data_IF_707365489183
#
_entry.id   IF_707365489183
#
_cell.length_a   1.000
_cell.length_b   1.000
_cell.length_c   1.000
_cell.angle_alpha   90.00
_cell.angle_beta   90.00
_cell.angle_gamma   90.00
#
_symmetry.space_group_name_H-M   'P 1'
#
loop_
_entity.id
_entity.type
_entity.pdbx_description
1 polymer ?
#
# COMPACT_ATOMS: atom_id res chain seq x y z
N UNK A 1 14.63 -6.69 -4.99
CA UNK A 1 14.48 -8.09 -3.81
C UNK A 1 12.75 -7.62 -2.89
N UNK A 2 12.33 -8.74 -3.03
CA UNK A 2 11.06 -8.24 -2.21
C UNK A 2 11.44 -9.03 -0.92
N UNK A 3 11.22 -8.09 -0.10
CA UNK A 3 11.88 -7.94 1.46
C UNK A 3 10.69 -8.50 2.10
N UNK A 4 9.50 -8.36 2.65
CA UNK A 4 8.31 -9.18 3.16
C UNK A 4 6.75 -9.17 2.03
N UNK A 5 6.33 -9.66 2.18
CA UNK A 5 4.61 -10.14 1.95
C UNK A 5 3.91 -11.07 2.77
N UNK A 6 2.75 -10.32 2.99
CA UNK A 6 1.58 -11.61 4.27
C UNK A 6 0.47 -10.67 3.22
N UNK A 7 -0.73 -11.46 3.48
CA UNK A 7 -1.96 -11.44 3.63
C UNK A 7 -2.61 -12.03 4.10
N UNK A 8 -4.22 -11.55 4.39
CA UNK A 8 -5.01 -12.13 4.65
C UNK A 8 -6.31 -12.54 4.52
N UNK A 9 -7.00 -13.27 4.62
CA UNK A 9 -7.03 -14.09 5.67
C UNK A 9 -5.61 -15.06 5.26
N UNK A 10 -5.07 -15.33 6.08
CA UNK A 10 -3.11 -16.04 5.83
C UNK A 10 -3.85 -17.84 5.68
N UNK A 11 -3.47 -18.59 5.23
CA UNK A 11 -3.04 -19.69 4.94
C UNK A 11 -2.26 -20.35 5.37
N UNK A 12 -1.80 -21.51 6.15
CA UNK A 12 -0.63 -21.97 6.90
C UNK A 12 -1.10 -23.03 6.79
N UNK A 13 0.06 -24.05 7.01
CA UNK A 13 0.22 -25.85 7.21
C UNK A 13 -1.14 -25.69 8.41
N UNK A 14 -1.69 -25.39 9.00
CA UNK A 14 -2.17 -25.75 10.24
C UNK A 14 -3.56 -25.20 10.04
N UNK A 15 -4.35 -24.46 9.31
CA UNK A 15 -5.09 -23.77 8.89
C UNK A 15 -5.98 -24.44 7.83
N UNK A 16 -5.14 -24.93 6.74
CA UNK A 16 -4.87 -25.46 5.20
C UNK A 16 -6.22 -26.26 5.27
N UNK A 17 -6.49 -27.27 6.26
CA UNK A 17 -7.98 -28.10 6.11
C UNK A 17 -8.71 -27.65 7.09
N UNK A 18 -8.76 -26.84 7.18
CA UNK A 18 -10.02 -26.42 8.17
C UNK A 18 -11.17 -25.32 7.27
N UNK A 19 -12.31 -25.98 7.54
CA UNK A 19 -13.20 -25.26 6.89
C UNK A 19 -13.68 -24.01 7.79
N UNK A 20 -13.42 -23.91 8.70
CA UNK A 20 -14.01 -22.53 9.70
C UNK A 20 -13.14 -21.29 8.81
N UNK A 21 -11.68 -21.34 8.88
CA UNK A 21 -10.87 -20.88 7.75
C UNK A 21 -11.05 -20.81 6.41
N UNK A 22 -11.40 -21.67 5.83
CA UNK A 22 -11.75 -21.31 4.32
C UNK A 22 -13.30 -21.00 4.32
N UNK A 23 -14.14 -21.17 5.07
CA UNK A 23 -15.68 -19.97 4.84
C UNK A 23 -15.78 -18.97 5.75
N UNK A 24 -14.25 -18.43 5.88
CA UNK A 24 -14.07 -16.76 6.04
C UNK A 24 -14.47 -15.68 5.08
N UNK A 25 -15.42 -14.50 4.82
CA UNK A 25 -15.33 -13.99 3.58
C UNK A 25 -13.60 -13.45 3.08
N UNK A 26 -13.68 -13.55 1.75
CA UNK A 26 -12.61 -13.38 0.89
C UNK A 26 -11.59 -14.19 1.30
N UNK A 27 -11.76 -15.36 1.55
CA UNK A 27 -10.76 -16.68 1.77
C UNK A 27 -9.95 -17.18 0.16
N UNK A 28 -9.00 -16.81 0.13
CA UNK A 28 -8.42 -17.09 -1.18
C UNK A 28 -7.17 -18.02 -0.89
N UNK A 29 -7.23 -19.47 -1.26
CA UNK A 29 -5.84 -19.81 -1.54
C UNK A 29 -4.96 -19.28 -2.37
N UNK A 30 -5.05 -18.88 -3.44
CA UNK A 30 -3.79 -17.84 -4.40
C UNK A 30 -3.36 -16.39 -3.71
N UNK A 31 -2.09 -16.62 -4.05
CA UNK A 31 -1.49 -15.65 -3.91
C UNK A 31 -2.12 -13.92 -3.90
N UNK A 32 -2.37 -12.95 -2.77
CA UNK A 32 -3.01 -11.50 -3.43
C UNK A 32 -1.46 -10.95 -4.07
N UNK A 33 -0.27 -11.43 -3.68
CA UNK A 33 0.83 -10.76 -4.34
C UNK A 33 0.81 -11.03 -6.15
N UNK A 34 0.39 -11.89 -6.63
CA UNK A 34 0.63 -12.50 -8.06
C UNK A 34 -0.18 -13.04 -8.61
N UNK A 35 -0.88 -14.16 -7.76
CA UNK A 35 -2.35 -14.77 -8.71
C UNK A 35 -3.84 -13.80 -8.40
N UNK A 36 -3.80 -12.93 -7.81
CA UNK A 36 -4.96 -11.96 -8.28
C UNK A 36 -4.82 -10.59 -8.61
N UNK A 37 -5.61 -10.62 -9.51
CA UNK A 37 -5.86 -9.20 -10.44
C UNK A 37 -6.71 -8.47 -9.80
N UNK A 38 -6.92 -7.32 -9.73
CA UNK A 38 -7.77 -6.14 -9.62
C UNK A 38 -8.11 -5.22 -10.22
N UNK A 39 -8.65 -3.77 -10.16
CA UNK A 39 -8.30 -2.62 -10.61
C UNK A 39 -7.66 -1.84 -9.56
N UNK A 40 -6.56 -1.25 -10.14
CA UNK A 40 -5.75 -0.78 -8.65
C UNK A 40 -6.22 0.63 -8.53
N UNK A 41 -6.98 1.61 -9.15
CA UNK A 41 -7.73 2.75 -8.35
C UNK A 41 -6.94 3.74 -8.47
N UNK A 42 -6.92 4.78 -7.80
CA UNK A 42 -5.75 5.95 -8.07
C UNK A 42 -4.41 6.47 -8.09
N UNK A 43 -3.85 4.91 -7.37
CA UNK A 43 -2.59 4.80 -7.22
C UNK A 43 -1.99 4.37 -8.45
N UNK A 44 -2.94 4.20 -9.78
CA UNK A 44 -2.37 4.43 -11.14
C UNK A 44 -2.08 5.56 -11.69
N UNK A 45 -2.29 6.74 -10.69
CA UNK A 45 -2.06 7.94 -11.37
C UNK A 45 -0.66 8.56 -10.99
N UNK A 46 -0.19 7.84 -10.30
CA UNK A 46 1.74 7.88 -10.50
C UNK A 46 2.10 7.68 -11.37
N UNK A 47 1.65 6.68 -12.26
CA UNK A 47 2.23 6.32 -14.12
C UNK A 47 1.52 7.36 -14.54
N UNK A 48 0.74 7.24 -14.77
CA UNK A 48 -0.09 8.97 -15.64
C UNK A 48 0.49 9.95 -15.64
N UNK A 49 0.38 10.76 -14.08
CA UNK A 49 1.82 11.43 -14.13
C UNK A 49 3.29 11.69 -14.27
N UNK A 50 3.64 10.73 -14.34
CA UNK A 50 5.19 10.69 -14.24
C UNK A 50 5.28 10.41 -16.30
N UNK A 51 4.37 9.81 -16.77
CA UNK A 51 4.30 9.75 -18.67
C UNK A 51 3.91 10.95 -18.81
N UNK A 52 3.43 11.93 -18.23
CA UNK A 52 2.40 13.09 -18.86
C UNK A 52 3.92 13.98 -18.51
N UNK A 53 4.66 13.97 -17.60
CA UNK A 53 5.24 15.29 -17.32
C UNK A 53 6.64 14.82 -18.22
N UNK A 54 7.25 13.20 -18.61
CA UNK A 54 8.03 12.61 -19.16
C UNK A 54 7.70 13.03 -20.71
N UNK A 55 6.58 13.11 -21.04
CA UNK A 55 5.91 13.73 -22.30
C UNK A 55 5.90 15.07 -22.94
N UNK A 56 6.25 15.92 -21.63
CA UNK A 56 5.62 17.07 -21.72
C UNK A 56 4.37 17.44 -21.89
N UNK A 57 3.08 16.95 -22.14
CA UNK A 57 1.84 16.97 -21.96
C UNK A 57 0.56 17.48 -20.53
N UNK A 58 1.75 17.92 -19.69
CA UNK A 58 0.91 18.41 -18.44
C UNK A 58 2.02 19.46 -17.94
N UNK A 59 1.13 20.91 -17.60
CA UNK A 59 2.08 21.72 -17.00
C UNK A 59 1.26 21.72 -15.74
N UNK A 60 2.23 21.39 -14.35
CA UNK A 60 1.64 21.70 -12.98
C UNK A 60 0.82 22.72 -12.88
N UNK A 61 1.16 23.80 -13.06
CA UNK A 61 0.59 24.90 -12.84
C UNK A 61 -0.64 25.60 -13.44
N UNK A 62 -1.01 24.77 -15.03
CA UNK A 62 -2.21 25.45 -15.24
C UNK A 62 -3.66 24.90 -14.24
N UNK A 63 -4.36 25.91 -14.95
CA UNK A 63 -5.38 25.50 -14.04
C UNK A 63 -6.85 24.75 -14.87
N UNK A 64 -7.42 23.25 -14.34
CA UNK A 64 -8.55 23.11 -14.87
C UNK A 64 -9.51 22.76 -13.72
N UNK A 65 -11.18 22.85 -14.81
CA UNK A 65 -12.57 22.57 -14.28
C UNK A 65 -12.36 21.31 -14.01
N UNK A 66 -12.77 20.97 -12.67
CA UNK A 66 -12.98 19.62 -12.19
C UNK A 66 -14.55 18.76 -12.02
N UNK A 67 -14.55 18.92 -13.93
CA UNK A 67 -15.68 17.90 -13.98
C UNK A 67 -15.38 17.71 -15.73
N UNK A 68 -15.52 16.66 -16.26
CA UNK A 68 -15.67 16.28 -17.62
C UNK A 68 -17.01 15.18 -18.07
N UNK A 69 -17.14 16.16 -19.02
CA UNK A 69 -18.24 15.30 -19.99
C UNK A 69 -17.63 14.32 -20.84
N UNK A 70 -17.31 13.17 -21.00
CA UNK A 70 -16.74 12.05 -21.46
C UNK A 70 -18.51 11.25 -22.14
N UNK A 71 -18.23 11.69 -23.51
CA UNK A 71 -19.65 10.86 -24.11
C UNK A 71 -20.90 11.01 -23.28
N UNK A 72 -21.50 9.76 -22.78
CA UNK A 72 -22.48 9.43 -21.72
C UNK A 72 -22.27 9.77 -20.43
N UNK A 73 -20.60 9.73 -20.09
CA UNK A 73 -20.21 9.75 -18.58
C UNK A 73 -20.29 11.08 -18.33
N UNK A 74 -20.02 11.18 -16.85
CA UNK A 74 -19.94 12.78 -16.45
C UNK A 74 -18.86 12.26 -15.28
N UNK A 75 -17.09 12.55 -15.90
CA UNK A 75 -16.21 11.95 -14.49
C UNK A 75 -16.31 13.13 -14.12
N UNK A 76 -16.79 13.39 -12.12
CA UNK A 76 -16.56 14.19 -11.31
C UNK A 76 -15.31 13.61 -10.27
N UNK A 77 -14.78 14.30 -9.73
CA UNK A 77 -13.77 14.06 -8.07
C UNK A 77 -15.03 13.89 -7.21
N UNK A 78 -14.32 13.12 -6.14
CA UNK A 78 -14.98 12.42 -4.60
C UNK A 78 -15.72 13.59 -4.38
N UNK A 79 -15.08 14.98 -3.77
CA UNK A 79 -16.00 15.74 -3.66
C UNK A 79 -17.23 16.62 -3.76
N UNK A 80 -17.52 16.15 -5.53
CA UNK A 80 -18.66 16.95 -6.17
C UNK A 80 -19.93 16.36 -5.40
N UNK A 81 -21.16 17.34 -5.14
CA UNK A 81 -22.54 17.04 -5.11
C UNK A 81 -22.80 15.96 -6.17
N UNK A 82 -23.51 14.95 -6.08
CA UNK A 82 -24.10 14.03 -6.60
C UNK A 82 -25.39 15.21 -6.97
N UNK A 83 -25.91 16.08 -6.49
CA UNK A 83 -26.60 16.51 -6.10
C UNK A 83 -27.19 17.67 -8.07
N UNK A 84 -27.54 17.93 -8.92
CA UNK A 84 -27.63 18.12 -9.63
C UNK A 84 -27.32 20.17 -10.18
N UNK A 85 -26.53 20.64 -9.73
CA UNK A 85 -25.27 21.46 -9.26
C UNK A 85 -24.18 21.83 -9.68
N UNK A 86 -23.46 20.53 -9.55
CA UNK A 86 -22.19 19.87 -9.58
C UNK A 86 -21.18 20.72 -8.68
N UNK A 87 -21.76 21.03 -7.41
CA UNK A 87 -21.20 21.99 -6.36
C UNK A 87 -19.91 21.34 -5.98
N UNK A 88 -19.13 21.73 -5.52
CA UNK A 88 -18.21 20.87 -4.92
C UNK A 88 -17.32 21.17 -3.61
N UNK A 89 -16.98 20.88 -2.42
CA UNK A 89 -16.81 21.18 -0.92
C UNK A 89 -15.32 21.94 -1.31
N UNK A 90 -14.54 21.63 -2.37
CA UNK A 90 -12.82 22.29 -2.38
C UNK A 90 -13.45 22.97 -3.69
N UNK A 91 -12.81 24.55 -4.18
CA UNK A 91 -12.65 24.74 -5.62
C UNK A 91 -12.96 24.03 -6.54
N UNK A 92 -13.76 24.32 -7.08
CA UNK A 92 -13.98 23.98 -8.55
C UNK A 92 -13.11 23.95 -9.82
N UNK A 93 -11.68 24.83 -10.11
CA UNK A 93 -10.81 25.04 -10.94
C UNK A 93 -9.59 24.77 -9.98
N UNK A 94 -8.95 24.00 -10.10
CA UNK A 94 -7.47 23.98 -9.30
C UNK A 94 -6.58 23.26 -10.33
N UNK A 95 -5.24 23.43 -10.01
CA UNK A 95 -4.07 23.34 -11.15
C UNK A 95 -4.16 21.67 -10.83
N UNK A 96 -3.13 21.29 -12.29
CA UNK A 96 -2.91 19.75 -12.21
C UNK A 96 -1.92 19.20 -10.86
N UNK A 97 -1.25 20.17 -9.95
CA UNK A 97 -0.61 19.88 -8.88
C UNK A 97 -1.33 19.45 -7.92
N UNK A 98 -2.19 20.52 -7.79
CA UNK A 98 -3.52 20.20 -6.38
C UNK A 98 -4.11 19.47 -7.09
N UNK A 99 -4.74 18.89 -8.15
CA UNK A 99 -5.26 17.89 -8.64
C UNK A 99 -4.88 16.87 -8.66
N UNK A 100 -3.44 16.48 -8.40
CA UNK A 100 -2.65 14.87 -7.98
C UNK A 100 -2.83 14.98 -6.95
N UNK A 101 -2.71 15.73 -5.61
CA UNK A 101 -2.49 15.83 -4.66
C UNK A 101 -3.87 15.24 -3.86
N UNK A 102 -5.23 15.82 -4.33
CA UNK A 102 -6.40 15.58 -4.19
C UNK A 102 -7.17 14.65 -4.40
N UNK A 103 -5.99 13.32 -5.18
CA UNK A 103 -6.70 12.48 -6.22
C UNK A 103 -7.91 12.77 -7.41
N UNK A 104 -7.93 13.95 -7.83
CA UNK A 104 -8.83 14.53 -8.79
C UNK A 104 -8.79 13.12 -10.53
N UNK A 105 -10.18 12.78 -10.36
CA UNK A 105 -10.22 11.80 -11.81
C UNK A 105 -10.47 12.91 -13.30
N UNK A 106 -10.89 13.98 -12.71
CA UNK A 106 -11.08 14.97 -13.66
C UNK A 106 -9.79 15.29 -14.43
N UNK A 107 -8.97 16.25 -13.01
CA UNK A 107 -7.64 15.98 -13.94
C UNK A 107 -6.97 15.17 -14.75
N UNK A 108 -7.27 13.81 -14.55
CA UNK A 108 -6.50 12.55 -14.87
C UNK A 108 -6.86 12.53 -16.16
N UNK A 109 -8.47 12.68 -16.32
CA UNK A 109 -9.10 12.47 -17.15
C UNK A 109 -8.14 13.59 -18.39
N UNK A 110 -8.44 14.81 -18.30
CA UNK A 110 -7.68 16.02 -18.84
C UNK A 110 -6.16 15.78 -19.48
N UNK A 111 -5.57 14.97 -18.31
CA UNK A 111 -4.33 14.64 -19.04
C UNK A 111 -4.12 13.39 -19.97
N UNK A 112 -5.19 12.33 -20.24
CA UNK A 112 -5.44 11.36 -21.31
C UNK A 112 -5.78 12.03 -22.45
N UNK A 113 -6.50 12.81 -22.57
CA UNK A 113 -7.08 13.81 -23.42
C UNK A 113 -6.28 14.93 -24.06
N UNK A 114 -5.11 15.51 -23.37
CA UNK A 114 -3.67 16.01 -23.35
C UNK A 114 -2.73 15.05 -24.33
N UNK A 115 -2.72 14.10 -23.87
CA UNK A 115 -1.48 13.15 -24.10
C UNK A 115 -1.81 12.28 -25.60
N UNK A 116 -3.55 11.95 -25.75
CA UNK A 116 -3.97 11.14 -26.19
C UNK A 116 -3.65 9.58 -26.01
N UNK A 117 -4.92 8.78 -25.90
CA UNK A 117 -4.64 7.28 -26.08
C UNK A 117 -3.62 6.75 -25.86
N UNK A 118 -3.35 6.48 -27.28
CA UNK A 118 -1.97 5.66 -28.43
C UNK A 118 -0.49 5.88 -26.82
N UNK A 119 -0.73 7.30 -27.15
CA UNK A 119 0.42 7.74 -26.13
C UNK A 119 0.85 6.88 -24.61
N UNK A 120 -1.09 7.12 -23.95
CA UNK A 120 -1.08 6.69 -22.56
C UNK A 120 -0.75 4.78 -22.48
N UNK A 121 -1.34 4.30 -23.86
CA UNK A 121 -1.06 2.93 -24.20
C UNK A 121 0.19 2.67 -24.03
N UNK A 122 0.86 3.12 -24.98
CA UNK A 122 2.70 3.30 -24.98
C UNK A 122 3.13 3.50 -23.86
N UNK A 123 2.84 3.72 -22.97
CA UNK A 123 3.31 4.25 -21.82
C UNK A 123 3.08 3.23 -20.67
N UNK A 124 1.84 2.53 -20.74
CA UNK A 124 0.93 1.07 -19.88
C UNK A 124 2.19 0.08 -20.46
N UNK A 125 2.29 0.17 -22.03
CA UNK A 125 3.47 -1.21 -22.03
C UNK A 125 4.71 -0.82 -21.43
N UNK A 126 5.53 0.84 -21.84
CA UNK A 126 6.56 1.07 -21.53
C UNK A 126 7.14 0.28 -19.89
N UNK A 127 5.83 0.60 -18.87
CA UNK A 127 5.85 0.26 -17.86
C UNK A 127 5.28 -1.72 -17.56
N UNK A 128 5.45 -2.38 -18.42
CA UNK A 128 5.16 -3.48 -18.39
C UNK A 128 3.87 -4.18 -17.81
N UNK A 129 2.96 -3.29 -17.60
CA UNK A 129 1.72 -3.65 -17.41
C UNK A 129 0.77 -4.31 -18.52
N UNK A 130 0.10 -5.53 -18.24
CA UNK A 130 -0.62 -6.83 -19.20
C UNK A 130 0.29 -7.97 -19.75
N UNK A 131 1.83 -7.81 -18.99
CA UNK A 131 2.18 -9.00 -19.35
C UNK A 131 3.35 -9.60 -18.08
N UNK A 132 3.67 -10.59 -17.69
CA UNK A 132 4.03 -11.32 -16.25
C UNK A 132 5.34 -10.76 -16.17
N UNK A 133 5.92 -10.67 -14.62
CA UNK A 133 6.73 -10.32 -13.82
C UNK A 133 7.97 -11.19 -13.67
N UNK A 134 7.75 -12.67 -14.35
CA UNK A 134 8.11 -13.82 -14.32
C UNK A 134 9.33 -13.77 -12.78
N UNK A 135 8.38 -13.97 -11.57
CA UNK A 135 8.76 -14.00 -10.59
C UNK A 135 8.91 -15.27 -10.16
N UNK A 136 8.84 -16.43 -11.08
CA UNK A 136 9.37 -17.64 -11.02
C UNK A 136 8.33 -18.68 -10.24
N UNK A 137 7.20 -17.89 -9.86
CA UNK A 137 6.40 -19.37 -8.90
C UNK A 137 5.26 -19.78 -10.04
N UNK A 138 4.12 -20.66 -10.35
CA UNK A 138 3.05 -20.82 -10.58
C UNK A 138 1.85 -20.17 -10.74
N UNK A 139 1.39 -20.18 -11.61
CA UNK A 139 0.01 -19.44 -11.75
C UNK A 139 -0.12 -18.10 -11.68
N UNK A 140 1.32 -17.08 -12.21
CA UNK A 140 1.06 -15.70 -12.29
C UNK A 140 0.09 -15.91 -13.10
N UNK A 141 -0.53 -14.20 -12.73
CA UNK A 141 -1.30 -13.53 -13.45
C UNK A 141 -0.90 -12.18 -13.68
N UNK A 142 -1.15 -11.20 -14.80
CA UNK A 142 -0.68 -10.33 -15.69
C UNK A 142 -1.98 -9.47 -15.95
N UNK A 143 -2.89 -9.04 -15.48
CA UNK A 143 -4.12 -8.35 -15.90
C UNK A 143 -4.59 -8.08 -16.84
N UNK A 144 -4.81 -6.90 -17.30
CA UNK A 144 -5.16 -6.91 -18.56
C UNK A 144 -5.35 -5.12 -19.09
N UNK A 145 -4.67 -4.62 -20.00
CA UNK A 145 -4.77 -3.29 -20.45
C UNK A 145 -6.38 -2.98 -20.74
N UNK A 146 -6.13 -1.64 -21.09
CA UNK A 146 -7.66 -1.42 -21.44
C UNK A 146 -8.29 -2.06 -22.45
N UNK A 147 -9.19 -1.79 -23.15
CA UNK A 147 -9.54 -2.35 -24.45
C UNK A 147 -10.10 -1.06 -25.37
N UNK A 148 -10.16 -1.24 -26.56
CA UNK A 148 -10.22 -0.11 -27.58
C UNK A 148 -11.22 0.94 -26.91
N UNK A 149 -11.96 0.50 -26.11
CA UNK A 149 -13.07 1.63 -25.82
C UNK A 149 -12.43 2.94 -25.25
N UNK A 150 -12.99 3.99 -25.57
CA UNK A 150 -12.24 5.49 -25.35
C UNK A 150 -12.53 5.80 -23.92
N UNK A 151 -13.75 5.28 -23.37
CA UNK A 151 -14.41 5.32 -22.08
C UNK A 151 -13.42 4.89 -21.31
N UNK A 152 -12.94 3.37 -21.29
CA UNK A 152 -11.97 2.34 -20.87
C UNK A 152 -10.61 3.15 -20.43
N UNK A 153 -9.86 3.81 -21.82
CA UNK A 153 -8.70 4.11 -22.34
C UNK A 153 -8.71 5.21 -20.81
N UNK A 154 -9.26 6.10 -21.14
CA UNK A 154 -9.53 7.21 -20.08
C UNK A 154 -9.82 6.76 -18.71
N UNK A 155 -10.57 5.88 -18.38
CA UNK A 155 -10.62 5.50 -17.10
C UNK A 155 -9.27 4.55 -16.30
N UNK A 156 -8.70 4.12 -17.19
CA UNK A 156 -7.63 3.61 -17.18
C UNK A 156 -6.34 4.67 -16.56
N UNK A 157 -6.28 5.47 -16.38
CA UNK A 157 -5.46 6.81 -15.93
C UNK A 157 -5.60 7.28 -14.71
N UNK A 158 -6.78 6.62 -13.91
CA UNK A 158 -7.50 6.59 -12.88
C UNK A 158 -7.47 5.25 -12.40
N UNK A 159 -6.95 3.74 -12.55
CA UNK A 159 -7.24 2.74 -12.44
C UNK A 159 -8.33 2.08 -12.41
N UNK A 160 -9.39 2.35 -13.40
CA UNK A 160 -10.38 1.45 -14.03
C UNK A 160 -10.59 1.18 -14.99
N UNK A 161 -11.50 0.30 -15.66
CA UNK A 161 -11.10 -0.45 -17.08
C UNK A 161 -9.70 -0.47 -17.35
N UNK A 162 -9.07 -1.25 -16.45
CA UNK A 162 -7.54 -1.86 -16.78
C UNK A 162 -7.17 -3.14 -15.42
N UNK A 163 -6.65 -4.27 -15.42
CA UNK A 163 -6.47 -4.81 -14.55
C UNK A 163 -4.86 -5.48 -14.01
N UNK A 164 -4.64 -5.44 -13.53
CA UNK A 164 -3.35 -5.73 -12.48
C UNK A 164 -2.86 -6.30 -11.29
N UNK A 165 -1.93 -7.30 -11.20
CA UNK A 165 -1.43 -7.79 -9.84
C UNK A 165 -0.91 -7.05 -8.72
N UNK A 166 -0.45 -7.03 -7.49
CA UNK A 166 0.31 -6.22 -7.15
C UNK A 166 1.62 -6.06 -7.23
N UNK A 167 2.48 -7.15 -7.41
CA UNK A 167 3.68 -7.16 -8.08
C UNK A 167 3.82 -6.49 -9.40
N UNK A 168 2.93 -6.19 -10.45
CA UNK A 168 3.34 -5.64 -11.28
C UNK A 168 3.27 -3.86 -11.26
N UNK A 169 2.46 -3.47 -9.79
CA UNK A 169 2.87 -2.67 -9.51
C UNK A 169 3.94 -1.78 -9.29
N UNK A 170 4.35 -2.92 -8.46
CA UNK A 170 5.75 -2.97 -7.41
C UNK A 170 6.76 -2.52 -8.12
N UNK A 171 7.01 -3.83 -9.57
CA UNK A 171 7.52 -3.50 -10.68
C UNK A 171 7.83 -2.18 -11.79
N UNK A 172 6.40 -1.53 -11.77
CA UNK A 172 6.43 -0.29 -12.24
C UNK A 172 6.79 0.62 -11.42
N UNK A 173 7.17 0.35 -9.64
CA UNK A 173 7.43 1.59 -8.72
C UNK A 173 8.75 1.48 -8.61
N UNK A 174 9.22 0.18 -8.67
CA UNK A 174 10.74 0.11 -8.91
C UNK A 174 11.41 1.37 -9.34
N UNK A 175 10.76 2.05 -10.38
CA UNK A 175 11.76 3.00 -11.85
C UNK A 175 11.58 4.31 -10.93
N UNK A 176 10.70 4.37 -9.87
CA UNK A 176 10.58 5.56 -9.26
C UNK A 176 11.77 5.39 -7.96
N UNK A 177 12.11 4.51 -7.25
CA UNK A 177 13.16 3.76 -6.23
C UNK A 177 14.78 4.01 -6.99
N UNK A 178 14.91 4.24 -8.30
CA UNK A 178 15.67 3.86 -9.07
C UNK A 178 15.88 4.50 -10.25
N UNK A 179 15.93 5.59 -10.35
CA UNK A 179 16.15 7.03 -10.90
C UNK A 179 15.60 6.58 -12.42
N UNK A 180 14.28 6.44 -12.69
CA UNK A 180 14.28 5.94 -14.01
C UNK A 180 13.94 4.58 -13.94
N UNK A 181 14.93 3.45 -13.85
CA UNK A 181 15.23 2.19 -14.38
C UNK A 181 13.92 1.09 -13.54
N UNK A 182 13.27 0.57 -14.36
CA UNK A 182 12.70 -0.62 -13.93
C UNK A 182 12.98 -1.85 -13.63
N UNK A 183 13.03 -2.65 -12.57
CA UNK A 183 13.33 -3.66 -12.02
C UNK A 183 12.82 -4.84 -12.40
N UNK A 184 12.89 -6.15 -12.40
CA UNK A 184 12.33 -7.18 -12.37
C UNK A 184 12.35 -8.09 -11.14
N UNK A 185 11.25 -8.08 -10.44
CA UNK A 185 10.85 -8.79 -8.69
C UNK A 185 11.59 -9.80 -8.59
N UNK A 186 11.83 -10.04 -7.83
CA UNK A 186 11.77 -11.33 -7.18
C UNK A 186 12.21 -12.13 -6.31
N UNK A 187 11.63 -13.24 -5.37
CA UNK A 187 11.45 -13.92 -4.19
C UNK A 187 12.86 -14.80 -4.14
N UNK A 188 13.59 -15.34 -4.94
CA UNK A 188 14.73 -16.72 -4.29
C UNK A 188 15.84 -15.19 -4.92
N UNK A 189 16.56 -14.97 -3.38
CA UNK A 189 17.93 -14.82 -3.64
C UNK A 189 19.08 -15.11 -4.31
N UNK A 190 18.95 -16.58 -3.68
CA UNK A 190 19.99 -17.67 -3.92
C UNK A 190 19.57 -19.10 -3.74
N UNK A 191 20.11 -19.69 -4.80
CA UNK A 191 20.46 -21.14 -4.68
C UNK A 191 21.58 -21.61 -4.40
N UNK A 192 21.52 -22.77 -3.24
CA UNK A 192 22.89 -23.73 -3.01
C UNK A 192 22.82 -24.79 -3.03
N UNK A 193 23.43 -25.93 -3.23
CA UNK A 193 23.83 -27.28 -2.61
C UNK A 193 24.08 -27.28 -0.97
N UNK A 194 23.93 -28.79 -0.61
CA UNK A 194 24.40 -29.23 0.49
C UNK A 194 25.81 -28.87 0.72
N UNK A 195 26.67 -28.65 -0.31
CA UNK A 195 27.73 -28.55 -0.42
C UNK A 195 28.50 -27.05 -0.61
N UNK A 196 27.34 -26.12 -0.26
CA UNK A 196 27.57 -24.67 -0.60
C UNK A 196 27.84 -23.96 -1.80
N UNK A 197 27.94 -24.81 -2.99
CA UNK A 197 27.98 -24.51 -4.14
C UNK A 197 27.21 -23.93 -4.82
N UNK A 198 26.69 -22.66 -4.87
CA UNK A 198 26.14 -21.64 -5.61
C UNK A 198 25.29 -22.34 -7.16
N UNK A 199 24.52 -22.62 -6.94
CA UNK A 199 23.66 -22.75 -8.16
C UNK A 199 22.86 -21.66 -9.31
N UNK A 200 22.20 -20.77 -8.25
CA UNK A 200 21.29 -19.76 -8.69
C UNK A 200 22.28 -18.13 -7.76
N UNK A 201 22.04 -17.47 -8.26
CA UNK A 201 22.47 -15.96 -7.30
C UNK A 201 21.25 -14.65 -7.82
N UNK A 202 20.70 -13.95 -7.75
CA UNK A 202 20.00 -13.22 -8.35
C UNK A 202 20.38 -11.79 -8.01
N UNK A 203 20.42 -11.15 -9.42
CA UNK A 203 20.75 -10.24 -9.34
C UNK A 203 19.44 -8.78 -9.80
N UNK A 204 20.46 -7.71 -9.44
CA UNK A 204 18.98 -6.51 -9.90
C UNK A 204 19.42 -6.32 -11.67
N UNK A 205 17.82 -6.91 -12.26
CA UNK A 205 17.78 -7.30 -13.54
C UNK A 205 16.82 -5.53 -13.93
N UNK A 206 17.37 -4.81 -14.76
CA UNK A 206 16.84 -4.02 -15.63
C UNK A 206 15.92 -4.28 -16.36
N UNK A 207 14.88 -4.49 -16.62
CA UNK A 207 13.60 -4.64 -17.52
C UNK A 207 13.22 -3.23 -18.38
N UNK A 208 13.49 -2.50 -17.85
CA UNK A 208 13.15 -0.91 -18.67
C UNK A 208 13.23 0.08 -18.32
N UNK A 209 13.10 1.79 -18.95
CA UNK A 209 13.41 3.07 -18.32
C UNK A 209 12.29 3.05 -18.87
N UNK A 210 10.94 3.26 -18.05
CA UNK A 210 9.71 4.30 -18.96
C UNK A 210 9.51 5.32 -18.94
N UNK A 211 9.90 6.12 -18.08
CA UNK A 211 10.26 7.71 -18.12
C UNK A 211 11.22 8.19 -17.34
N UNK A 212 11.39 9.25 -17.29
CA UNK A 212 12.77 10.09 -17.41
C UNK A 212 12.78 10.48 -15.64
N UNK A 213 14.01 10.41 -15.15
CA UNK A 213 14.51 10.53 -13.65
C UNK A 213 14.19 12.29 -13.36
N UNK A 214 13.55 12.84 -13.93
CA UNK A 214 13.29 14.40 -13.86
C UNK A 214 11.56 14.34 -13.61
N UNK A 215 10.74 13.01 -14.57
CA UNK A 215 9.84 13.40 -14.54
C UNK A 215 9.44 12.24 -13.22
N UNK A 216 9.58 11.24 -13.11
CA UNK A 216 9.64 10.41 -11.41
C UNK A 216 10.00 11.44 -10.29
N UNK A 217 10.77 12.29 -10.30
CA UNK A 217 11.30 13.39 -9.21
C UNK A 217 10.46 14.36 -9.09
N UNK A 218 9.69 15.26 -9.78
CA UNK A 218 8.66 15.51 -9.78
C UNK A 218 7.39 14.75 -9.49
N UNK A 219 7.09 14.11 -9.61
CA UNK A 219 5.73 13.07 -9.52
C UNK A 219 6.00 12.86 -8.01
N UNK A 220 7.29 12.34 -7.59
CA UNK A 220 7.82 12.08 -5.76
C UNK A 220 7.56 13.51 -5.17
N UNK A 221 8.03 14.29 -5.82
CA UNK A 221 7.50 15.90 -5.08
C UNK A 221 6.07 15.74 -4.65
N UNK A 222 5.06 15.74 -5.88
CA UNK A 222 3.69 15.91 -5.53
C UNK A 222 3.15 14.51 -4.67
N UNK A 223 3.69 13.58 -4.49
CA UNK A 223 3.48 12.24 -4.11
C UNK A 223 3.63 12.82 -2.26
N UNK A 224 4.81 13.21 -1.75
CA UNK A 224 4.94 14.25 -0.59
C UNK A 224 4.00 15.02 -0.66
N UNK A 225 3.28 15.81 -1.15
CA UNK A 225 2.47 16.85 -1.01
C UNK A 225 1.08 16.01 -0.87
N UNK A 226 0.70 14.75 -1.43
CA UNK A 226 -0.28 14.14 -0.87
C UNK A 226 0.08 13.49 0.84
N UNK A 227 1.04 13.83 1.12
CA UNK A 227 1.18 13.40 2.81
C UNK A 227 1.34 15.16 3.68
N UNK A 228 1.82 15.74 2.91
CA UNK A 228 2.18 17.00 3.52
C UNK A 228 1.04 18.16 3.65
N UNK A 229 0.26 18.50 2.56
CA UNK A 229 -0.49 19.71 2.06
C UNK A 229 -2.22 19.53 3.06
N UNK A 230 -2.08 20.38 3.91
CA UNK A 230 -3.34 20.01 4.38
C UNK A 230 -4.77 20.84 4.08
N UNK A 231 -4.54 21.15 2.52
CA UNK A 231 -5.40 21.55 1.58
C UNK A 231 -6.06 20.30 0.78
N UNK A 232 -5.17 19.66 0.81
CA UNK A 232 -5.18 19.11 -1.01
C UNK A 232 -5.13 17.35 -0.79
N UNK A 233 -3.97 17.59 0.52
CA UNK A 233 -3.19 16.27 0.70
C UNK A 233 -4.02 15.34 0.81
N UNK A 234 -4.75 14.18 0.45
CA UNK A 234 -5.83 12.83 0.76
C UNK A 234 -5.43 12.11 1.70
N UNK A 235 -4.04 11.87 2.50
CA UNK A 235 -3.22 11.28 3.57
C UNK A 235 -2.53 12.30 4.31
N UNK A 236 -3.27 13.64 4.22
CA UNK A 236 -3.40 14.77 4.83
C UNK A 236 -4.16 14.49 6.26
N UNK A 237 -4.63 14.31 7.90
CA UNK A 237 -5.48 14.29 8.45
C UNK A 237 -5.58 15.70 9.28
N UNK A 238 -7.30 15.98 8.94
CA UNK A 238 -7.41 17.62 9.45
C UNK A 238 -7.85 17.43 10.81
N UNK A 239 -8.19 16.25 11.22
CA UNK A 239 -8.83 15.98 11.98
C UNK A 239 -8.43 14.45 12.76
N UNK A 240 -8.45 15.02 14.66
CA UNK A 240 -8.21 14.00 14.92
C UNK A 240 -9.08 12.79 14.76
N UNK A 241 -8.39 11.19 14.67
CA UNK A 241 -9.32 10.06 13.96
C UNK A 241 -8.55 9.11 14.70
N UNK A 242 -8.95 8.19 15.43
CA UNK A 242 -8.59 6.84 15.83
C UNK A 242 -7.05 6.71 16.54
N UNK A 243 -7.43 8.09 17.34
CA UNK A 243 -6.01 8.14 17.77
C UNK A 243 -4.91 8.64 16.94
N UNK A 244 -4.95 9.33 16.35
CA UNK A 244 -4.13 10.03 15.22
C UNK A 244 -4.51 11.56 15.50
N UNK A 245 -2.98 12.17 15.56
CA UNK A 245 -3.29 13.61 15.85
C UNK A 245 -3.27 14.36 13.88
N UNK A 246 -4.04 15.59 13.91
CA UNK A 246 -4.32 16.27 12.70
C UNK A 246 -2.54 16.40 12.29
N UNK A 247 -2.56 16.09 11.15
CA UNK A 247 -1.18 16.06 10.14
C UNK A 247 -0.74 15.02 9.16
N UNK A 248 0.15 14.68 8.77
CA UNK A 248 0.87 13.66 7.76
C UNK A 248 0.83 12.62 8.42
N UNK A 249 0.26 11.40 7.96
CA UNK A 249 -0.52 10.05 8.22
C UNK A 249 0.81 9.10 8.37
N UNK A 250 1.56 9.13 6.80
CA UNK A 250 2.97 8.27 6.70
C UNK A 250 3.79 8.92 7.37
N UNK A 251 4.81 8.26 8.30
CA UNK A 251 5.75 9.34 8.69
C UNK A 251 6.26 7.79 9.34
N UNK A 252 7.91 7.85 9.22
CA UNK A 252 9.01 7.15 9.27
C UNK A 252 9.80 8.29 10.95
N UNK A 253 10.48 7.94 12.00
CA UNK A 253 11.04 8.48 12.84
C UNK A 253 10.68 10.49 12.64
N UNK A 254 9.64 10.63 12.53
CA UNK A 254 9.56 12.22 11.66
C UNK A 254 9.98 12.81 10.65
N UNK A 255 10.31 12.00 10.39
CA UNK A 255 10.02 12.18 8.52
C UNK A 255 8.78 12.00 7.53
N UNK A 256 8.61 12.62 6.68
CA UNK A 256 7.76 12.21 5.56
C UNK A 256 7.69 10.97 4.87
N UNK A 257 6.70 10.74 4.48
CA UNK A 257 6.78 9.63 2.94
C UNK A 257 6.58 10.36 1.32
N UNK A 258 6.86 9.60 0.52
CA UNK A 258 6.10 9.93 -0.73
C UNK A 258 4.86 9.39 -0.99
N UNK A 259 3.92 9.15 -1.17
CA UNK A 259 2.46 8.50 -0.99
C UNK A 259 1.70 8.94 -1.63
N UNK A 260 0.83 8.06 -2.50
CA UNK A 260 -0.27 7.88 -3.04
C UNK A 260 -1.12 6.68 -2.31
N UNK A 261 -2.43 7.59 -2.29
CA UNK A 261 -3.27 6.61 -1.71
C UNK A 261 -4.34 5.92 -2.83
N UNK A 262 -5.14 5.35 -3.06
CA UNK A 262 -6.51 4.87 -4.10
C UNK A 262 -7.77 3.96 -3.42
N UNK A 263 -8.68 4.26 -3.95
CA UNK A 263 -9.82 3.93 -3.75
C UNK A 263 -10.33 3.16 -5.34
N UNK A 264 -10.92 2.01 -5.35
CA UNK A 264 -11.05 1.23 -6.29
C UNK A 264 -12.59 0.79 -6.66
N UNK A 265 -13.42 0.59 -6.81
CA UNK A 265 -14.68 -0.31 -6.79
C UNK A 265 -14.53 -1.76 -7.15
N UNK A 266 -15.19 -2.32 -6.49
CA UNK A 266 -15.09 -3.92 -6.86
C UNK A 266 -15.86 -4.67 -8.10
N UNK A 267 -15.48 -5.33 -9.03
CA UNK A 267 -16.17 -5.36 -10.60
C UNK A 267 -16.93 -6.73 -9.53
N UNK A 268 -18.26 -6.43 -10.66
CA UNK A 268 -19.14 -7.43 -9.96
C UNK A 268 -19.02 -8.59 -10.77
N UNK A 269 -19.20 -9.77 -10.51
CA UNK A 269 -19.46 -10.78 -11.27
C UNK A 269 -20.97 -10.75 -12.51
N UNK A 270 -21.62 -9.89 -12.10
CA UNK A 270 -22.80 -9.42 -13.51
C UNK A 270 -22.46 -8.43 -14.62
N UNK A 271 -21.07 -8.11 -14.43
CA UNK A 271 -20.61 -6.92 -15.11
C UNK A 271 -21.00 -5.38 -14.21
N UNK A 272 -20.07 -4.65 -14.82
CA UNK A 272 -20.43 -3.14 -14.26
C UNK A 272 -19.84 -3.11 -12.14
N UNK A 273 -19.92 -2.38 -11.87
CA UNK A 273 -19.12 -2.39 -10.26
C UNK A 273 -20.65 -3.09 -9.01
N UNK A 274 -19.74 -3.31 -8.16
CA UNK A 274 -20.61 -3.52 -7.17
C UNK A 274 -21.07 -2.43 -6.49
N UNK A 275 -22.06 -2.06 -5.84
CA UNK A 275 -22.74 -1.34 -5.26
C UNK A 275 -23.36 -0.75 -3.79
N UNK A 276 -22.51 -0.81 -3.29
CA UNK A 276 -22.44 -0.28 -1.89
C UNK A 276 -20.75 0.34 -1.38
N UNK A 277 -21.00 1.28 -0.38
CA UNK A 277 -20.18 2.06 -0.09
C UNK A 277 -19.46 0.98 0.81
N UNK A 278 -18.96 -0.29 0.85
CA UNK A 278 -18.58 -1.04 1.42
C UNK A 278 -17.54 -2.44 0.62
N UNK A 279 -18.02 -2.05 -1.30
CA UNK A 279 -17.55 -2.43 -1.96
C UNK A 279 -16.45 -1.99 -2.64
N UNK A 280 -15.53 -1.34 -2.14
CA UNK A 280 -14.04 -0.52 -2.69
C UNK A 280 -12.95 -1.83 -1.72
N UNK A 281 -12.13 -1.91 -3.07
CA UNK A 281 -10.74 -1.72 -2.73
C UNK A 281 -9.53 0.05 -2.33
N UNK A 282 -9.12 -0.59 -0.79
CA UNK A 282 -8.79 1.13 -0.06
C UNK A 282 -6.96 0.63 -0.73
N UNK A 283 -6.35 1.09 -1.00
CA UNK A 283 -5.25 1.50 -1.06
C UNK A 283 -3.91 2.42 -1.04
N UNK A 284 -2.59 2.27 -0.56
CA UNK A 284 -1.72 2.72 -0.03
C UNK A 284 0.07 2.29 -0.92
N UNK A 285 0.45 3.22 -1.45
CA UNK A 285 1.59 3.22 -1.97
C UNK A 285 2.48 3.97 -1.56
N UNK A 286 3.34 3.92 -0.69
CA UNK A 286 4.57 4.67 -0.13
C UNK A 286 5.84 4.32 -0.35
N UNK A 287 6.94 5.17 -0.07
CA UNK A 287 7.93 5.37 -0.72
C UNK A 287 8.66 5.94 0.61
N UNK A 288 9.90 5.28 1.13
CA UNK A 288 10.77 6.00 2.22
C UNK A 288 12.35 5.50 1.84
N UNK A 289 13.51 6.74 1.92
CA UNK A 289 13.13 8.25 1.97
C UNK A 289 12.51 8.58 0.32
N UNK A 290 11.12 9.76 0.71
CA UNK A 290 11.00 10.72 -0.72
C UNK A 290 11.73 10.57 -1.51
N UNK A 291 13.11 11.26 -1.45
CA UNK A 291 14.01 12.09 -1.95
C UNK A 291 14.92 10.73 -3.40
N UNK A 292 15.09 9.62 -2.33
CA UNK A 292 15.84 8.60 -3.31
C UNK A 292 15.53 7.46 -2.36
N UNK A 293 14.19 6.22 -2.63
CA UNK A 293 13.42 5.79 -1.40
C UNK A 293 14.42 4.25 -1.91
N UNK A 294 14.72 3.95 -0.35
CA UNK A 294 15.46 2.62 0.02
C UNK A 294 13.93 1.42 -0.27
N UNK A 295 12.75 1.94 0.11
CA UNK A 295 11.43 1.25 0.56
C UNK A 295 10.61 1.70 -0.41
N UNK A 296 9.87 0.64 -0.73
CA UNK A 296 8.70 0.76 -1.56
C UNK A 296 7.65 -0.14 -0.61
N UNK A 297 6.45 0.53 0.17
CA UNK A 297 5.66 -0.36 0.63
C UNK A 297 4.08 -0.15 -0.15
N UNK A 298 3.37 -1.11 -0.58
CA UNK A 298 2.29 -1.50 -0.95
C UNK A 298 1.33 -1.94 -0.22
N UNK A 299 0.40 -1.72 0.47
CA UNK A 299 -1.17 -2.34 0.57
C UNK A 299 -2.17 -2.45 0.22
N UNK A 300 -3.33 -3.40 -0.04
CA UNK A 300 -4.75 -2.86 -0.47
C UNK A 300 -5.27 -3.48 0.33
N UNK A 301 -6.80 -3.14 0.68
CA UNK A 301 -7.36 -3.83 1.34
C UNK A 301 -9.02 -3.69 0.41
N UNK A 302 -9.23 -5.02 0.53
CA UNK A 302 -11.10 -5.36 -0.11
C UNK A 302 -11.59 -5.07 1.75
N UNK A 303 -12.62 -4.35 1.53
CA UNK A 303 -13.12 -4.38 2.86
C UNK A 303 -14.75 -4.45 2.63
N UNK A 304 -15.23 -5.06 3.08
CA UNK A 304 -16.89 -5.51 3.65
C UNK A 304 -17.64 -4.53 4.95
N UNK A 305 -16.37 -3.77 5.62
CA UNK A 305 -16.64 -3.29 7.32
C UNK A 305 -17.00 -2.03 6.71
N UNK A 306 -17.76 -1.19 7.74
CA UNK A 306 -18.39 0.03 7.69
C UNK A 306 -18.15 1.49 8.05
N UNK A 307 -16.66 1.33 8.15
CA UNK A 307 -15.86 2.82 8.05
C UNK A 307 -14.83 2.47 7.86
N UNK A 308 -14.33 3.07 6.80
CA UNK A 308 -12.24 3.16 6.48
C UNK A 308 -12.06 3.72 6.63
N UNK A 309 -10.70 3.96 7.04
CA UNK A 309 -9.80 4.92 7.58
C UNK A 309 -8.74 4.62 6.62
N UNK A 310 -7.77 5.49 6.13
CA UNK A 310 -6.29 5.43 5.67
C UNK A 310 -5.52 4.79 6.78
N UNK A 311 -5.99 5.50 8.53
CA UNK A 311 -4.68 5.05 9.49
C UNK A 311 -4.63 3.86 9.83
N UNK A 312 -5.49 2.99 9.60
CA UNK A 312 -4.77 1.33 9.17
C UNK A 312 -3.87 0.90 8.59
N UNK A 313 -4.04 1.79 7.33
CA UNK A 313 -2.69 1.70 6.41
C UNK A 313 -1.66 2.16 6.88
N UNK A 314 -1.15 3.21 7.59
CA UNK A 314 -0.03 4.05 7.91
C UNK A 314 0.04 3.48 9.37
N UNK A 315 -0.67 2.80 10.23
CA UNK A 315 -0.56 1.94 11.21
C UNK A 315 -0.04 0.86 10.80
N UNK A 316 0.38 0.15 9.77
CA UNK A 316 0.40 -0.88 9.15
C UNK A 316 2.08 -0.54 8.58
N UNK A 317 2.24 0.47 8.07
CA UNK A 317 3.05 1.14 6.88
C UNK A 317 4.47 1.55 7.88
N UNK A 318 4.04 2.39 8.72
CA UNK A 318 4.80 3.24 9.67
C UNK A 318 5.91 2.62 10.23
N UNK A 319 5.03 1.36 11.41
CA UNK A 319 6.20 0.59 12.24
C UNK A 319 7.28 -0.58 11.00
N UNK A 320 6.32 -0.88 10.12
CA UNK A 320 7.17 -1.96 8.84
C UNK A 320 8.26 -0.95 8.40
N UNK A 321 8.02 -0.06 7.98
CA UNK A 321 8.86 0.68 7.43
C UNK A 321 10.33 1.48 8.52
N UNK A 322 9.79 1.97 9.66
CA UNK A 322 10.37 2.13 10.64
C UNK A 322 11.64 0.83 10.89
N UNK A 323 11.01 -0.51 11.25
CA UNK A 323 11.93 -1.42 11.07
C UNK A 323 12.75 -2.34 10.16
N UNK A 324 12.09 -1.75 8.69
CA UNK A 324 13.37 -1.99 7.54
C UNK A 324 14.64 -1.17 7.78
N UNK A 325 13.98 0.06 8.08
CA UNK A 325 15.11 1.55 7.83
C UNK A 325 16.63 1.02 9.29
N UNK A 326 15.86 0.24 10.70
CA UNK A 326 16.85 0.06 11.42
C UNK A 326 17.68 -1.59 11.04
N UNK A 327 16.44 -2.67 10.56
CA UNK A 327 17.66 -3.62 10.06
C UNK A 327 18.40 -3.10 8.89
N UNK A 328 17.58 -2.60 7.73
CA UNK A 328 19.14 -1.96 6.92
C UNK A 328 20.45 -0.97 7.49
N UNK A 329 20.41 -0.35 8.07
CA UNK A 329 21.12 0.67 9.39
C UNK A 329 22.18 -0.48 10.14
N UNK A 330 21.67 -1.43 10.40
CA UNK A 330 22.82 -1.93 11.35
C UNK A 330 23.09 -2.83 10.57
N UNK A 331 23.27 -3.53 9.22
CA UNK A 331 23.72 -4.14 7.95
C UNK A 331 24.73 -3.34 7.57
N UNK A 332 24.64 -2.43 7.16
CA UNK A 332 25.27 -1.31 6.90
C UNK A 332 26.27 -0.88 7.98
N UNK A 333 26.86 -1.62 9.59
CA UNK A 333 27.55 -1.06 9.99
C UNK A 333 28.41 -2.52 11.01
N UNK A 334 29.01 -2.84 9.87
CA UNK A 334 29.74 -4.35 10.44
C UNK A 334 30.06 -4.55 11.52
N UNK A 335 30.23 -3.59 12.54
CA UNK A 335 31.03 -3.58 14.32
C UNK A 335 29.88 -2.99 14.98
N UNK A 336 29.12 -3.88 15.11
CA UNK A 336 28.62 -3.74 16.76
C UNK A 336 27.34 -4.82 16.80
N UNK A 337 27.60 -6.07 16.60
CA UNK A 337 26.32 -7.28 16.93
C UNK A 337 26.58 -7.32 18.61
N UNK A 338 27.32 -6.90 19.77
CA UNK A 338 26.80 -6.33 21.22
C UNK A 338 25.64 -5.36 21.06
N UNK A 339 25.53 -4.78 20.30
CA UNK A 339 24.28 -3.44 20.35
C UNK A 339 23.39 -3.27 19.57
N UNK A 340 22.40 -4.34 19.47
CA UNK A 340 21.43 -4.35 19.17
C UNK A 340 20.61 -3.56 20.09
N UNK A 341 20.59 -2.39 20.38
CA UNK A 341 19.66 -1.53 21.06
C UNK A 341 18.24 -1.20 20.13
N UNK A 342 17.94 -2.97 19.49
CA UNK A 342 16.37 -2.67 19.49
C UNK A 342 15.74 -1.29 20.34
N UNK A 343 14.96 -0.28 20.17
CA UNK A 343 14.35 0.35 20.96
C UNK A 343 13.95 -0.33 21.88
N UNK A 344 14.57 0.03 23.49
CA UNK A 344 13.85 -0.85 24.66
C UNK A 344 12.47 -0.47 24.80
N UNK A 345 11.04 -1.01 25.38
CA UNK A 345 10.26 -0.94 25.17
C UNK A 345 9.99 -0.80 26.75
N UNK A 346 9.61 0.09 27.44
CA UNK A 346 9.06 0.14 29.01
C UNK A 346 7.89 -0.51 29.48
N UNK A 347 7.81 -1.38 29.63
CA UNK A 347 6.23 -2.05 29.93
C UNK A 347 5.62 -1.35 31.03
N UNK A 348 4.17 -0.83 30.18
CA UNK A 348 2.98 -1.02 31.50
C UNK A 348 2.86 -1.74 31.78
N UNK A 349 1.55 -0.95 33.01
CA UNK A 349 0.77 -1.91 34.00
C UNK A 349 -0.28 -2.35 32.87
N UNK A 350 -0.53 -3.69 32.63
CA UNK A 350 -1.69 -4.08 31.65
C UNK A 350 -2.86 -4.90 32.75
N UNK A 351 -3.07 -4.80 33.79
CA UNK A 351 -3.74 -5.46 34.75
C UNK A 351 -4.33 -4.25 34.86
N UNK A 352 -6.20 -5.61 34.46
CA UNK A 352 -7.41 -4.79 34.87
C UNK A 352 -7.63 -4.16 33.35
N UNK A 353 -7.07 -3.87 32.16
CA UNK A 353 -7.14 -3.67 30.76
C UNK A 353 -7.45 -4.52 29.90
N UNK A 354 -8.02 -4.38 28.88
CA UNK A 354 -8.88 -5.36 27.99
C UNK A 354 -7.67 -5.98 27.31
N UNK A 355 -7.37 -7.41 26.71
CA UNK A 355 -6.94 -8.17 26.18
C UNK A 355 -5.93 -7.65 24.91
N UNK A 356 -7.42 -7.21 24.33
CA UNK A 356 -7.44 -7.04 22.49
C UNK A 356 -6.43 -5.79 23.01
N UNK A 357 -6.87 -4.96 23.54
CA UNK A 357 -6.23 -3.44 23.34
C UNK A 357 -4.89 -3.54 23.69
N UNK A 358 -4.64 -4.57 24.77
CA UNK A 358 -3.38 -4.37 25.35
C UNK A 358 -2.62 -4.96 24.38
N UNK A 359 -2.77 -6.17 23.77
CA UNK A 359 -2.14 -7.06 22.79
C UNK A 359 -2.02 -5.91 21.27
N UNK A 360 -2.78 -5.21 20.96
CA UNK A 360 -2.76 -4.02 19.56
C UNK A 360 -1.36 -3.18 20.25
N UNK A 361 -1.32 -2.68 21.46
CA UNK A 361 -0.35 -1.96 22.08
C UNK A 361 0.92 -2.20 22.08
N UNK A 362 1.08 -3.94 22.64
CA UNK A 362 2.42 -4.40 22.28
C UNK A 362 2.91 -4.61 21.46
N UNK A 363 1.73 -4.69 20.05
CA UNK A 363 2.15 -5.28 18.91
C UNK A 363 2.86 -4.13 18.10
N UNK A 364 2.01 -2.78 18.34
CA UNK A 364 2.67 -1.16 17.88
C UNK A 364 4.38 -1.17 18.72
N UNK A 365 4.55 -1.49 19.97
CA UNK A 365 6.02 -1.20 20.31
C UNK A 365 6.86 -2.74 19.81
N UNK A 366 6.32 -3.61 18.63
CA UNK A 366 6.91 -4.73 18.05
C UNK A 366 7.54 -5.73 18.98
N UNK A 367 6.57 -6.03 19.80
CA UNK A 367 6.07 -6.75 21.15
C UNK A 367 5.41 -8.15 20.56
N UNK A 368 5.77 -9.54 21.06
CA UNK A 368 4.90 -10.36 20.85
C UNK A 368 4.00 -10.81 22.12
N UNK A 369 2.85 -10.35 22.01
CA UNK A 369 1.21 -10.63 23.02
C UNK A 369 1.24 -12.46 22.69
N UNK A 370 1.18 -12.82 24.16
CA UNK A 370 0.90 -14.12 24.15
C UNK A 370 -0.78 -13.82 24.91
N UNK A 371 -2.15 -14.05 24.79
CA UNK A 371 -3.07 -14.09 25.62
C UNK A 371 -3.16 -15.70 25.91
N UNK A 372 -3.52 -15.58 27.38
CA UNK A 372 -3.69 -16.83 27.64
C UNK A 372 -4.80 -16.75 28.72
N UNK A 373 -6.18 -17.54 28.59
CA UNK A 373 -7.45 -17.35 28.39
C UNK A 373 -8.41 -16.52 27.44
N UNK A 374 -9.66 -16.67 27.92
CA UNK A 374 -11.00 -15.72 26.94
C UNK A 374 -11.50 -14.88 27.62
N UNK A 375 -10.80 -14.74 28.39
CA UNK A 375 -11.77 -13.31 29.78
C UNK A 375 -11.36 -12.26 28.93
N UNK A 376 -12.03 -11.52 29.95
CA UNK A 376 -12.31 -9.77 29.12
C UNK A 376 -11.11 -8.59 29.73
N UNK A 377 -10.27 -9.36 31.17
CA UNK A 377 -9.35 -8.54 31.76
C UNK A 377 -8.18 -9.26 31.64
N UNK A 378 -7.59 -8.54 31.64
CA UNK A 378 -5.40 -9.22 32.29
C UNK A 378 -5.67 -9.35 33.61
N UNK A 379 -5.18 -10.18 34.09
CA UNK A 379 -5.21 -10.43 35.49
C UNK A 379 -3.91 -10.52 36.32
N UNK A 380 -2.91 -11.11 34.95
CA UNK A 380 -1.26 -10.98 35.16
C UNK A 380 -0.59 -10.72 33.95
N UNK A 381 0.25 -10.17 33.64
CA UNK A 381 1.44 -10.06 32.40
C UNK A 381 2.81 -10.50 33.19
N UNK A 382 3.43 -11.59 32.00
CA UNK A 382 4.46 -11.85 32.01
C UNK A 382 6.10 -11.17 32.27
N UNK A 383 5.68 -10.31 32.15
CA UNK A 383 7.03 -9.21 32.20
C UNK A 383 6.38 -7.55 33.29
N UNK A 384 7.27 -7.94 34.00
CA UNK A 384 6.90 -6.68 34.99
C UNK A 384 6.38 -4.99 34.46
N UNK A 385 5.48 -4.42 35.09
CA UNK A 385 5.57 -2.67 35.21
C UNK A 385 7.22 -2.43 35.39
N UNK A 386 7.52 -1.43 34.23
CA UNK A 386 8.62 -0.42 33.97
C UNK A 386 9.63 -1.60 33.90
N UNK A 387 9.52 -2.42 33.01
CA UNK A 387 10.71 -3.58 32.95
C UNK A 387 10.86 -2.83 30.99
N UNK A 388 12.43 -2.72 30.85
CA UNK A 388 12.40 -2.59 29.50
C UNK A 388 12.78 -4.18 28.95
N UNK A 389 12.25 -4.13 27.81
CA UNK A 389 12.88 -5.31 26.99
C UNK A 389 12.38 -4.95 25.32
N UNK A 390 13.60 -5.55 24.70
CA UNK A 390 13.80 -5.64 23.70
C UNK A 390 12.57 -6.08 22.46
N UNK A 391 12.65 -5.61 21.27
CA UNK A 391 11.56 -6.11 19.66
C UNK A 391 11.29 -7.25 19.58
N UNK A 392 10.30 -8.06 20.00
CA UNK A 392 9.81 -9.67 19.67
C UNK A 392 9.95 -10.40 21.09
N UNK A 393 10.30 -9.51 21.95
CA UNK A 393 10.14 -10.33 23.73
C UNK A 393 8.54 -10.88 23.91
N UNK A 394 8.78 -11.67 23.86
CA UNK A 394 7.01 -12.43 24.00
C UNK A 394 6.38 -11.66 25.60
N UNK A 395 4.90 -11.47 25.79
CA UNK A 395 4.58 -11.10 27.05
C UNK A 395 3.49 -11.29 26.57
N UNK A 396 3.63 -12.32 27.70
CA UNK A 396 2.51 -13.30 28.34
C UNK A 396 1.22 -12.44 28.80
N UNK A 397 0.03 -12.32 28.63
CA UNK A 397 -1.23 -11.56 29.26
C UNK A 397 -2.16 -12.62 29.71
N UNK A 398 -1.98 -13.24 31.13
CA UNK A 398 -3.46 -13.92 31.61
C UNK A 398 -4.58 -13.13 31.52
N UNK A 399 -5.85 -14.28 31.33
CA UNK A 399 -6.74 -13.17 31.49
C UNK A 399 -7.83 -13.81 32.95
N UNK A 400 -8.95 -13.01 32.45
CA UNK A 400 -10.51 -13.41 34.10
C UNK A 400 -10.99 -14.78 33.73
N UNK A 401 -10.88 -15.12 32.49
CA UNK A 401 -11.91 -16.42 32.08
C UNK A 401 -11.21 -17.81 32.06
N UNK A 402 -11.41 -18.86 31.36
CA UNK A 402 -10.82 -20.23 31.75
C UNK A 402 -9.65 -19.78 30.81
N UNK A 403 -8.52 -20.93 31.09
CA UNK A 403 -7.21 -21.10 31.21
C UNK A 403 -7.33 -22.32 30.33
N UNK A 404 -6.60 -22.13 28.99
CA UNK A 404 -6.46 -23.28 28.35
C UNK A 404 -4.73 -23.32 27.75
N UNK A 405 -4.14 -24.15 28.69
CA UNK A 405 -3.10 -23.78 28.69
C UNK A 405 -2.31 -24.09 26.61
N UNK A 406 -1.76 -23.25 26.05
CA UNK A 406 -1.30 -23.80 24.60
C UNK A 406 -0.43 -25.04 25.27
N UNK A 407 -1.05 -25.74 24.44
CA UNK A 407 0.66 -26.64 24.00
C UNK A 407 2.05 -26.54 23.66
N UNK A 408 3.02 -25.67 24.58
CA UNK A 408 4.18 -25.65 24.46
C UNK A 408 5.27 -26.67 23.99
N UNK A 409 5.21 -27.84 23.86
CA UNK A 409 5.98 -28.98 23.55
C UNK A 409 5.62 -29.09 22.33
N UNK A 410 4.93 -28.89 21.16
CA UNK A 410 4.74 -29.12 19.67
C UNK A 410 5.09 -28.91 18.55
#
# INVERSE_FOLDING_TARGET
>A
DILATTQRPTITADNFNDKAAREQPYFTENSMLYQSQFEPGSVMKTFLMASALDSNKVDLNASYYRRVNLYDVVINDWDANESEDGTFKLPSTVTFAEGFMMSSNAGMTRIVQNMGSDLWDSYLRRFKFGVPTRIGMGGEQFGALPDDNPVSQIQSSFGQGISTTQIQLLRGWTSFANKGEMLEPHVVSKIVDKDKNTYLESRAEVVGRPVSEDAINKTKELMVGVNTDPTWGTSYLTVESQGHEPGPLFMVNGKTMAVKTGTAQIAADTGGYMKGMQDNIYSAVAMYPPENPDFIFYMNIKIPASTWSLTYISDVANPLITRAEQIKNQEASPQDTSGLKAGKVTLEDYEGKAPGNVSDSLRRNLLAPIVIGQGTKVTKQSVAKGQEVGANTPVMLLTDGDHIMPDMFK
#
